data_IF_190375591327
#
_entry.id   IF_190375591327
#
_cell.length_a   1.000
_cell.length_b   1.000
_cell.length_c   1.000
_cell.angle_alpha   90.00
_cell.angle_beta   90.00
_cell.angle_gamma   90.00
#
_symmetry.space_group_name_H-M   'P 1'
#
loop_
_entity.id
_entity.type
_entity.pdbx_description
1 polymer ?
#
# COMPACT_ATOMS: atom_id res chain seq x y z
N UNK A 1 -8.81 -5.09 -12.56
CA UNK A 1 -9.68 -4.49 -11.52
C UNK A 1 -10.20 -4.93 -10.60
N UNK A 2 -9.40 -5.29 -9.15
CA UNK A 2 -9.95 -6.60 -8.43
C UNK A 2 -10.85 -5.52 -7.27
N UNK A 3 -12.32 -6.59 -6.71
CA UNK A 3 -13.02 -5.87 -6.04
C UNK A 3 -13.39 -6.35 -4.98
N UNK A 4 -12.75 -6.26 -3.18
CA UNK A 4 -12.60 -6.99 -2.29
C UNK A 4 -14.08 -6.01 -1.65
N UNK A 5 -14.93 -7.04 -0.98
CA UNK A 5 -16.20 -6.43 -0.08
C UNK A 5 -16.66 -7.15 1.12
N UNK A 6 -16.91 -6.57 2.39
CA UNK A 6 -17.23 -6.82 3.79
C UNK A 6 -18.64 -6.22 3.36
N UNK A 7 -19.57 -6.49 4.62
CA UNK A 7 -20.48 -6.62 4.97
C UNK A 7 -20.15 -4.19 5.42
N UNK A 8 -19.37 -3.83 5.59
CA UNK A 8 -19.08 -2.62 6.00
C UNK A 8 -18.25 -1.84 5.31
N UNK A 9 -17.15 -2.37 4.56
CA UNK A 9 -15.84 -1.74 3.23
C UNK A 9 -16.90 -2.76 1.89
N UNK A 10 -16.06 -1.56 0.95
CA UNK A 10 -15.71 -2.15 -0.27
C UNK A 10 -14.65 -1.41 -0.83
N UNK A 11 -13.79 -2.09 -1.30
CA UNK A 11 -12.32 -1.73 -1.61
C UNK A 11 -11.83 -2.29 -3.05
N UNK A 12 -11.51 -1.39 -3.90
CA UNK A 12 -10.86 -1.35 -5.38
C UNK A 12 -9.81 -1.16 -5.74
N UNK A 13 -9.27 -2.67 -5.70
CA UNK A 13 -7.82 -2.73 -6.65
C UNK A 13 -7.58 -2.78 -7.75
N UNK A 14 -6.32 -1.59 -8.48
CA UNK A 14 -6.42 -1.89 -9.61
C UNK A 14 -4.73 -2.92 -9.94
N UNK A 15 -4.71 -3.53 -10.65
CA UNK A 15 -3.74 -4.19 -10.96
C UNK A 15 -2.31 -3.93 -11.62
N UNK A 16 -2.60 -2.84 -12.23
CA UNK A 16 -1.65 -1.44 -12.75
C UNK A 16 -1.17 -1.06 -11.35
N UNK A 17 0.25 -1.00 -11.28
CA UNK A 17 0.81 -0.27 -9.71
C UNK A 17 0.33 -1.38 -8.92
N UNK A 18 -0.80 -1.89 -8.80
CA UNK A 18 -1.38 -2.58 -7.16
C UNK A 18 -1.83 -1.76 -6.39
N UNK A 19 -2.35 -0.73 -7.01
CA UNK A 19 -3.35 0.47 -6.30
C UNK A 19 -4.31 0.43 -5.95
N UNK A 20 -4.84 0.87 -4.58
CA UNK A 20 -6.00 1.16 -3.94
C UNK A 20 -6.90 2.31 -4.70
N UNK A 21 -7.92 2.20 -5.24
CA UNK A 21 -8.34 2.98 -6.20
C UNK A 21 -9.86 3.64 -5.35
N UNK A 22 -10.43 2.86 -5.04
CA UNK A 22 -11.71 2.89 -4.02
C UNK A 22 -11.69 2.52 -2.86
N UNK A 23 -12.02 3.21 -2.00
CA UNK A 23 -11.90 3.03 -0.19
C UNK A 23 -13.35 3.10 0.35
N UNK A 24 -14.58 2.65 0.03
CA UNK A 24 -15.55 2.39 0.29
C UNK A 24 -16.65 2.31 1.74
N UNK A 25 -17.16 3.33 2.57
CA UNK A 25 -18.35 2.73 3.28
C UNK A 25 -19.43 2.38 2.93
N UNK A 26 -19.67 0.93 3.00
CA UNK A 26 -21.00 0.52 2.30
C UNK A 26 -22.19 1.37 3.26
N UNK A 27 -22.20 1.71 4.37
CA UNK A 27 -23.34 2.04 5.54
C UNK A 27 -23.86 3.82 4.43
N UNK A 28 -22.14 4.60 4.09
CA UNK A 28 -22.49 5.62 3.98
C UNK A 28 -22.29 5.99 2.35
N UNK A 29 -22.21 5.06 1.79
CA UNK A 29 -21.72 4.62 0.02
C UNK A 29 -20.49 6.32 -0.20
N UNK A 30 -19.84 6.62 0.97
CA UNK A 30 -18.92 7.75 1.09
C UNK A 30 -16.92 6.97 0.56
N UNK A 31 -16.87 7.09 -0.66
CA UNK A 31 -15.50 7.00 -1.01
C UNK A 31 -14.43 8.07 -0.34
N UNK A 32 -13.70 7.14 0.25
CA UNK A 32 -12.59 7.99 0.93
C UNK A 32 -11.07 8.26 -0.03
N UNK A 33 -11.14 8.02 -1.14
CA UNK A 33 -10.12 8.48 -1.73
C UNK A 33 -11.12 9.34 -3.12
N UNK A 34 -12.19 9.74 -2.71
CA UNK A 34 -12.66 10.72 -3.98
C UNK A 34 -13.35 11.63 -3.24
N UNK A 35 -12.84 12.80 -4.19
CA UNK A 35 -13.86 14.06 -3.42
C UNK A 35 -14.71 14.76 -4.46
N UNK A 36 -15.58 15.67 -4.54
CA UNK A 36 -16.08 16.51 -5.45
C UNK A 36 -16.10 16.31 -6.88
N UNK A 37 -14.41 16.40 -7.37
CA UNK A 37 -14.06 16.52 -8.69
C UNK A 37 -12.93 15.53 -8.95
N UNK A 38 -12.25 14.92 -7.61
CA UNK A 38 -10.75 14.30 -7.64
C UNK A 38 -11.05 13.44 -7.57
N UNK A 39 -10.64 12.12 -8.11
CA UNK A 39 -10.32 10.73 -7.97
C UNK A 39 -8.59 10.43 -7.53
N UNK A 40 -8.31 9.89 -6.70
CA UNK A 40 -7.52 9.70 -5.93
C UNK A 40 -7.32 8.09 -5.96
N UNK A 41 -5.66 7.65 -5.44
CA UNK A 41 -5.72 6.26 -5.14
C UNK A 41 -4.20 6.37 -4.18
N UNK A 42 -4.79 5.16 -3.36
CA UNK A 42 -3.48 4.75 -2.54
C UNK A 42 -2.53 4.40 -3.23
N UNK A 43 -1.01 4.66 -3.16
CA UNK A 43 0.22 4.61 -4.40
C UNK A 43 0.87 3.20 -3.94
N UNK A 44 1.66 2.42 -4.19
CA UNK A 44 3.07 1.65 -3.79
C UNK A 44 3.93 1.91 -4.28
N UNK A 45 5.27 2.93 -3.92
CA UNK A 45 5.93 2.95 -4.48
C UNK A 45 7.30 2.16 -3.89
N UNK A 46 7.77 0.79 -4.65
CA UNK A 46 9.21 0.23 -4.53
C UNK A 46 9.80 0.29 -5.44
N UNK A 47 11.23 0.48 -5.08
CA UNK A 47 12.44 0.94 -5.49
C UNK A 47 14.01 0.32 -5.43
N UNK A 48 14.50 0.16 -5.91
CA UNK A 48 15.94 0.21 -5.34
C UNK A 48 16.59 0.79 -4.52
N UNK A 49 17.67 1.02 -3.93
CA UNK A 49 18.35 1.80 -3.21
C UNK A 49 18.69 3.49 -3.89
N UNK A 50 18.95 2.97 -5.03
CA UNK A 50 19.83 3.94 -5.81
C UNK A 50 18.24 4.17 -7.45
N UNK A 51 17.68 3.83 -7.37
CA UNK A 51 16.65 3.42 -8.30
C UNK A 51 15.95 5.01 -8.41
N UNK A 52 15.41 5.21 -9.45
CA UNK A 52 14.16 6.77 -9.73
C UNK A 52 13.13 6.18 -9.77
N UNK A 53 13.10 4.81 -10.48
CA UNK A 53 11.95 4.12 -11.04
C UNK A 53 11.15 3.08 -9.88
N UNK A 54 9.90 3.64 -9.79
CA UNK A 54 8.70 2.72 -9.66
C UNK A 54 8.62 1.46 -10.00
N UNK A 55 9.03 0.19 -9.62
CA UNK A 55 9.16 -1.30 -9.56
C UNK A 55 7.50 -1.44 -9.70
N UNK A 56 7.08 -1.00 -8.92
CA UNK A 56 5.40 -1.43 -8.96
C UNK A 56 4.69 -0.77 -9.86
N UNK A 57 5.07 0.23 -10.74
CA UNK A 57 4.52 0.65 -11.72
C UNK A 57 5.11 0.06 -12.79
N UNK A 58 6.18 -0.11 -13.26
CA UNK A 58 6.90 -0.81 -14.48
C UNK A 58 6.77 -2.29 -14.61
N UNK A 59 6.73 -2.92 -13.70
CA UNK A 59 6.65 -4.59 -13.30
C UNK A 59 5.02 -4.46 -13.37
N UNK A 60 4.37 -6.12 -14.17
CA UNK A 60 3.52 -6.60 -14.33
C UNK A 60 2.60 -7.38 -12.55
N UNK A 61 1.79 -6.76 -11.96
CA UNK A 61 1.04 -7.44 -11.25
C UNK A 61 0.48 -8.61 -11.51
N UNK A 62 0.14 -9.82 -10.88
CA UNK A 62 -0.49 -10.89 -11.36
C UNK A 62 -1.67 -10.83 -9.97
N UNK A 63 -2.51 -11.37 -10.06
CA UNK A 63 -3.47 -11.55 -9.00
C UNK A 63 -2.86 -13.61 -8.52
N UNK A 64 -2.28 -13.91 -7.27
CA UNK A 64 -2.32 -15.10 -6.85
C UNK A 64 -3.33 -15.79 -6.09
N UNK A 65 -4.24 -14.60 -5.20
CA UNK A 65 -5.40 -14.83 -4.45
C UNK A 65 -6.45 -14.23 -4.63
N UNK A 66 -7.32 -15.00 -4.57
CA UNK A 66 -8.63 -13.94 -4.68
C UNK A 66 -9.89 -14.78 -3.97
N UNK A 67 -10.47 -13.68 -2.67
CA UNK A 67 -11.72 -14.38 -1.94
C UNK A 67 -12.22 -13.00 -2.11
N UNK A 68 -13.39 -12.70 -1.35
CA UNK A 68 -14.58 -11.94 -1.04
C UNK A 68 -14.03 -10.73 -1.07
N UNK A 69 -13.16 -10.73 0.69
CA UNK A 69 -12.67 -9.88 1.77
C UNK A 69 -11.06 -9.68 1.15
N UNK A 70 -10.63 -10.55 0.14
CA UNK A 70 -8.87 -10.26 0.21
C UNK A 70 -8.65 -11.16 -1.06
N UNK A 71 -7.69 -10.00 -1.30
CA UNK A 71 -7.06 -10.58 -3.06
C UNK A 71 -5.47 -10.09 -2.57
N UNK A 72 -4.64 -10.56 -3.49
CA UNK A 72 -3.16 -11.06 -3.16
C UNK A 72 -2.54 -10.94 -4.89
N UNK A 73 -1.72 -10.02 -4.85
CA UNK A 73 -0.94 -9.84 -6.04
C UNK A 73 0.32 -10.07 -5.72
N UNK A 74 1.07 -10.58 -6.62
CA UNK A 74 2.82 -10.93 -6.93
C UNK A 74 3.22 -9.78 -8.03
N UNK A 75 4.21 -9.82 -7.76
CA UNK A 75 5.59 -8.87 -8.78
C UNK A 75 6.92 -9.54 -8.52
N UNK A 76 7.36 -9.86 -9.91
CA UNK A 76 8.55 -10.76 -9.66
C UNK A 76 9.52 -9.97 -10.97
N UNK A 77 10.94 -9.96 -10.51
CA UNK A 77 11.34 -9.57 -11.22
C UNK A 77 11.69 -9.74 -12.97
N UNK A 78 11.60 -9.22 -13.76
CA UNK A 78 12.61 -9.85 -15.09
C UNK A 78 13.43 -9.15 -15.63
N UNK A 79 13.80 -9.75 -17.24
CA UNK A 79 15.34 -9.23 -17.85
C UNK A 79 15.09 -8.00 -17.66
N UNK A 80 14.29 -6.84 -17.75
CA UNK A 80 14.41 -5.49 -18.26
C UNK A 80 14.45 -5.41 -16.53
N UNK A 81 13.89 -5.20 -15.72
CA UNK A 81 13.99 -4.89 -14.44
C UNK A 81 15.86 -5.12 -13.47
N UNK A 82 15.92 -6.34 -14.18
CA UNK A 82 17.06 -7.34 -13.95
C UNK A 82 18.19 -6.28 -14.27
N UNK A 83 18.57 -5.68 -15.12
CA UNK A 83 19.68 -4.47 -15.72
C UNK A 83 19.57 -3.69 -15.22
N UNK A 84 18.75 -2.99 -14.47
CA UNK A 84 18.71 -1.67 -13.60
C UNK A 84 18.69 -1.83 -12.36
N UNK A 85 18.23 -3.53 -11.39
CA UNK A 85 18.20 -3.31 -10.48
C UNK A 85 18.18 -4.93 -10.29
N UNK A 86 20.33 -5.17 -10.03
CA UNK A 86 20.59 -6.73 -10.46
C UNK A 86 20.04 -7.46 -8.98
N UNK A 87 18.90 -8.00 -8.79
CA UNK A 87 18.14 -8.92 -8.13
C UNK A 87 17.20 -9.64 -8.68
N UNK A 88 17.24 -10.51 -8.07
CA UNK A 88 16.11 -11.36 -8.03
C UNK A 88 15.11 -11.64 -6.73
N UNK A 89 13.90 -11.40 -6.87
CA UNK A 89 12.87 -10.79 -5.83
C UNK A 89 11.76 -11.27 -6.22
N UNK A 90 10.66 -11.72 -5.17
CA UNK A 90 9.21 -11.62 -5.57
C UNK A 90 8.73 -11.05 -4.21
N UNK A 91 7.92 -9.97 -4.84
CA UNK A 91 6.40 -9.47 -3.61
C UNK A 91 5.32 -10.29 -3.82
N UNK A 92 4.69 -9.72 -2.78
CA UNK A 92 3.49 -10.43 -3.04
C UNK A 92 2.68 -9.69 -1.66
N UNK A 93 1.59 -8.51 -2.26
CA UNK A 93 0.97 -7.26 -1.88
C UNK A 93 -0.65 -7.70 -1.53
N UNK A 94 -0.85 -7.87 0.07
CA UNK A 94 -2.12 -8.58 0.27
C UNK A 94 -3.00 -7.14 0.96
N UNK A 95 -4.01 -7.17 0.35
CA UNK A 95 -4.91 -6.25 0.96
C UNK A 95 -6.72 -7.65 1.31
N UNK A 96 -6.55 -6.92 3.10
CA UNK A 96 -7.72 -7.54 3.52
C UNK A 96 -8.29 -6.95 3.99
N UNK A 97 -9.63 -7.27 3.96
CA UNK A 97 -10.75 -6.20 4.52
C UNK A 97 -10.82 -7.07 5.91
N UNK A 98 -10.69 -6.37 6.89
CA UNK A 98 -10.84 -6.85 8.91
C UNK A 98 -12.00 -5.92 9.62
N UNK A 99 -13.03 -6.15 10.01
CA UNK A 99 -13.83 -5.24 10.41
C UNK A 99 -14.07 -3.71 9.71
N UNK A 100 -13.87 -2.76 10.10
CA UNK A 100 -14.36 -1.33 9.51
C UNK A 100 -12.59 -0.94 8.77
N UNK A 101 -11.99 -1.97 8.70
CA UNK A 101 -10.54 -1.55 8.08
C UNK A 101 -9.83 -2.55 6.86
N UNK A 102 -8.56 -2.02 6.43
CA UNK A 102 -8.13 -2.83 5.57
C UNK A 102 -7.02 -2.90 6.20
N UNK A 103 -6.43 -3.89 6.40
CA UNK A 103 -4.68 -4.61 6.26
C UNK A 103 -4.01 -5.03 5.27
N UNK A 104 -3.22 -4.32 4.78
CA UNK A 104 -1.91 -4.14 4.28
C UNK A 104 -0.67 -4.79 4.74
N UNK A 105 -0.16 -6.28 3.92
CA UNK A 105 0.95 -6.73 4.22
C UNK A 105 1.65 -6.62 2.95
N UNK A 106 2.85 -5.85 2.88
CA UNK A 106 3.81 -6.72 1.47
C UNK A 106 4.86 -7.57 2.04
N UNK A 107 4.76 -8.39 1.54
CA UNK A 107 5.84 -9.72 1.23
C UNK A 107 7.05 -9.63 0.71
N UNK A 108 8.40 -9.67 1.12
CA UNK A 108 9.29 -9.05 -0.09
C UNK A 108 10.21 -10.17 0.17
N UNK A 109 10.49 -11.37 -1.01
CA UNK A 109 11.72 -11.89 -0.49
C UNK A 109 13.04 -11.85 -1.67
N UNK A 110 14.08 -11.59 -1.04
CA UNK A 110 15.11 -11.73 -1.70
C UNK A 110 15.62 -13.28 -2.12
N UNK A 111 15.65 -13.49 -3.59
CA UNK A 111 16.26 -14.29 -4.38
C UNK A 111 17.39 -14.62 -4.34
N UNK A 112 18.12 -13.16 -4.22
CA UNK A 112 19.92 -13.31 -5.00
C UNK A 112 20.82 -13.96 -3.67
N UNK A 113 21.83 -14.09 -4.07
CA UNK A 113 22.80 -14.48 -3.08
C UNK A 113 23.17 -13.33 -2.57
N UNK A 114 23.48 -12.39 -2.49
CA UNK A 114 23.63 -11.15 -2.37
C UNK A 114 22.53 -10.45 -1.31
N UNK A 115 22.70 -9.38 -0.61
CA UNK A 115 22.16 -8.23 -0.15
C UNK A 115 20.89 -7.35 -1.00
N UNK A 116 19.79 -7.32 -0.99
CA UNK A 116 18.93 -6.50 -1.65
C UNK A 116 18.93 -5.31 -0.77
N UNK A 117 19.33 -4.21 -1.39
CA UNK A 117 18.93 -2.60 -0.75
C UNK A 117 17.49 -2.30 -1.55
N UNK A 118 16.65 -1.73 -0.45
CA UNK A 118 15.15 -1.38 -0.96
C UNK A 118 14.56 -0.40 -0.94
N UNK A 119 14.45 0.59 -0.79
CA UNK A 119 13.01 1.37 -0.26
C UNK A 119 11.34 1.08 -0.68
N UNK A 120 10.77 0.49 0.35
CA UNK A 120 9.05 0.89 0.21
C UNK A 120 8.17 1.98 0.52
N UNK A 121 7.04 2.59 -0.21
CA UNK A 121 6.44 3.62 0.41
C UNK A 121 4.85 3.46 -0.06
N UNK A 122 4.25 3.67 0.84
CA UNK A 122 3.06 4.10 0.53
C UNK A 122 2.49 4.96 0.94
N UNK A 123 1.79 5.85 -0.45
CA UNK A 123 1.47 7.04 -0.21
C UNK A 123 -0.23 6.95 -0.23
N UNK A 124 -0.83 7.69 1.19
CA UNK A 124 -2.72 7.61 1.11
C UNK A 124 -2.79 9.30 1.15
N UNK A 125 -4.07 9.24 -0.08
CA UNK A 125 -4.35 10.64 -0.24
C UNK A 125 -5.23 11.19 0.68
N UNK A 126 -4.89 12.09 0.86
CA UNK A 126 -5.71 13.29 1.93
C UNK A 126 -6.11 14.34 1.30
N UNK A 127 -7.90 14.48 1.34
CA UNK A 127 -8.32 15.89 0.63
C UNK A 127 -8.62 16.94 1.82
N UNK A 128 -8.87 18.11 1.20
CA UNK A 128 -9.48 19.25 1.99
C UNK A 128 -10.56 18.79 2.99
N UNK A 129 -10.43 19.55 3.99
CA UNK A 129 -11.26 19.57 5.32
C UNK A 129 -11.72 18.28 5.75
N UNK A 130 -10.10 17.85 6.15
CA UNK A 130 -9.43 16.62 7.09
C UNK A 130 -8.92 17.45 7.89
N UNK A 131 -8.79 17.27 9.39
CA UNK A 131 -8.53 17.22 10.42
C UNK A 131 -7.09 16.26 10.17
N UNK A 132 -5.87 16.45 10.53
CA UNK A 132 -4.88 15.57 11.30
C UNK A 132 -4.26 15.63 12.66
N UNK A 133 -4.10 14.54 13.12
CA UNK A 133 -3.56 14.45 14.35
C UNK A 133 -2.69 13.31 13.94
N UNK A 134 -1.51 13.90 14.62
CA UNK A 134 -0.17 12.70 14.47
C UNK A 134 0.13 12.29 16.29
N UNK A 135 0.25 10.84 16.05
CA UNK A 135 0.41 10.21 17.31
C UNK A 135 1.84 9.06 17.58
N UNK A 136 2.50 8.93 18.18
CA UNK A 136 3.95 8.68 17.89
C UNK A 136 3.73 7.34 16.68
N UNK A 137 2.84 5.91 16.78
CA UNK A 137 2.78 5.10 15.83
C UNK A 137 1.30 5.27 14.58
N UNK A 138 0.84 6.02 14.65
CA UNK A 138 -0.80 6.32 14.04
C UNK A 138 -0.35 7.89 13.88
N UNK A 139 -1.74 7.87 12.62
CA UNK A 139 -2.13 9.12 11.97
C UNK A 139 -3.52 8.79 11.68
N UNK A 140 -3.85 9.97 12.68
CA UNK A 140 -5.42 10.05 12.59
C UNK A 140 -6.36 11.09 11.56
N UNK A 141 -7.14 10.80 10.71
CA UNK A 141 -7.22 11.86 9.88
C UNK A 141 -9.13 11.75 10.51
N UNK A 142 -9.47 13.46 10.66
CA UNK A 142 -10.95 13.50 11.57
C UNK A 142 -11.57 13.86 10.80
N UNK A 143 -12.63 14.14 10.04
CA UNK A 143 -13.78 14.88 9.01
C UNK A 143 -15.20 14.53 9.71
N UNK A 144 -15.75 15.35 9.98
CA UNK A 144 -17.36 15.45 10.75
C UNK A 144 -17.26 14.72 12.04
N UNK A 145 -18.23 13.28 11.59
CA UNK A 145 -18.34 12.19 12.38
C UNK A 145 -17.10 10.86 12.48
N UNK A 146 -16.35 10.96 11.49
CA UNK A 146 -15.71 9.61 10.72
C UNK A 146 -14.38 9.89 11.30
N UNK A 147 -13.59 8.62 11.92
CA UNK A 147 -12.37 9.29 11.66
C UNK A 147 -11.88 8.08 10.73
N UNK A 148 -10.46 8.28 10.37
CA UNK A 148 -9.62 7.29 9.26
C UNK A 148 -8.00 7.26 9.79
N UNK A 149 -7.76 6.05 10.93
CA UNK A 149 -6.72 5.70 11.51
C UNK A 149 -5.93 4.80 10.57
N UNK A 150 -4.40 5.44 10.58
CA UNK A 150 -3.48 4.78 9.68
C UNK A 150 -2.32 5.02 10.94
N UNK A 151 -2.50 3.31 10.65
CA UNK A 151 -1.13 2.65 11.30
C UNK A 151 -0.14 1.52 11.15
N UNK A 152 1.07 1.84 11.75
CA UNK A 152 2.10 0.69 10.92
C UNK A 152 2.73 0.16 12.46
N UNK A 153 3.33 -1.37 12.47
CA UNK A 153 4.05 -1.75 12.98
C UNK A 153 5.94 -1.27 12.51
N UNK A 154 5.84 -1.20 11.06
CA UNK A 154 6.90 -1.54 10.23
C UNK A 154 7.19 0.30 9.80
N UNK A 155 6.23 0.36 9.41
CA UNK A 155 6.48 2.31 8.21
C UNK A 155 6.38 3.17 9.14
N UNK A 156 7.19 4.49 9.16
CA UNK A 156 7.40 6.07 9.29
C UNK A 156 6.25 6.38 8.76
N UNK A 157 5.60 7.00 9.64
CA UNK A 157 4.16 7.78 8.92
C UNK A 157 4.38 9.31 9.30
N UNK A 158 4.32 9.57 7.75
CA UNK A 158 4.62 11.49 7.93
C UNK A 158 3.39 11.89 7.09
N UNK A 159 2.87 13.14 7.80
CA UNK A 159 1.51 13.80 7.68
C UNK A 159 2.22 14.92 6.46
N UNK A 160 1.91 14.96 5.31
CA UNK A 160 2.19 16.17 4.36
C UNK A 160 0.78 16.84 4.12
N UNK A 161 1.04 18.06 3.11
CA UNK A 161 -0.51 18.89 2.99
C UNK A 161 -1.73 18.10 2.57
N UNK A 162 -1.22 17.14 1.54
CA UNK A 162 -2.39 16.45 0.84
C UNK A 162 -2.20 14.82 0.52
N UNK A 163 -1.34 14.05 1.81
CA UNK A 163 -1.03 12.66 1.69
C UNK A 163 -0.35 12.78 2.97
N UNK A 164 -0.85 11.00 3.05
CA UNK A 164 -0.03 10.52 3.93
C UNK A 164 1.13 9.61 3.57
N UNK A 165 2.09 9.85 3.91
CA UNK A 165 3.52 8.95 3.39
C UNK A 165 3.55 7.65 4.77
N UNK A 166 3.94 6.58 4.47
CA UNK A 166 4.04 5.20 4.80
C UNK A 166 5.48 4.87 4.36
N UNK A 167 6.39 5.69 4.92
CA UNK A 167 8.15 4.77 4.36
C UNK A 167 8.57 3.75 5.07
N UNK A 168 9.33 2.97 4.29
CA UNK A 168 10.22 1.73 5.02
C UNK A 168 11.56 2.19 4.27
N UNK A 169 12.19 3.08 4.43
CA UNK A 169 13.61 3.59 3.95
C UNK A 169 14.95 2.93 4.16
N UNK A 170 15.81 3.01 2.84
CA UNK A 170 17.09 2.62 3.36
C UNK A 170 17.39 1.39 3.97
N UNK A 171 16.11 0.42 3.43
CA UNK A 171 16.31 -0.95 4.29
C UNK A 171 17.37 -1.99 3.00
N UNK A 172 17.96 -2.68 3.64
CA UNK A 172 18.86 -3.57 3.31
C UNK A 172 18.01 -5.63 3.72
N UNK A 173 17.62 -6.13 2.53
CA UNK A 173 16.80 -7.30 2.93
C UNK A 173 18.30 -8.54 2.47
N UNK A 174 18.73 -9.05 3.55
CA UNK A 174 19.58 -10.46 3.32
C UNK A 174 19.36 -10.80 2.27
N UNK A 175 20.54 -11.74 1.92
CA UNK A 175 20.41 -12.70 0.75
C UNK A 175 19.41 -13.95 1.12
N UNK A 176 18.87 -14.07 0.16
CA UNK A 176 17.83 -15.51 0.74
C UNK A 176 17.04 -15.53 1.40
N UNK A 177 16.42 -14.58 2.41
CA UNK A 177 15.32 -14.03 3.08
C UNK A 177 14.34 -13.05 2.48
N UNK A 178 13.63 -13.33 3.54
CA UNK A 178 12.14 -12.67 3.31
C UNK A 178 12.14 -11.42 4.47
N UNK A 179 10.96 -11.22 4.37
CA UNK A 179 10.30 -9.61 5.51
C UNK A 179 9.19 -9.56 5.01
N UNK A 180 7.93 -9.99 6.31
CA UNK A 180 6.59 -9.13 5.96
C UNK A 180 6.51 -7.35 6.88
N UNK A 181 5.84 -6.36 5.88
CA UNK A 181 6.12 -5.40 6.16
C UNK A 181 4.21 -4.66 6.31
N UNK A 182 3.67 -4.28 7.27
CA UNK A 182 2.23 -4.08 7.75
C UNK A 182 2.15 -2.61 7.79
N UNK A 183 0.87 -2.09 7.34
CA UNK A 183 0.00 -1.23 7.22
C UNK A 183 -1.56 -1.14 7.32
N UNK A 184 -2.31 -0.94 8.33
CA UNK A 184 -3.64 -0.56 8.40
C UNK A 184 -4.41 0.57 7.98
N UNK A 185 -5.26 0.72 7.57
CA UNK A 185 -6.43 1.80 7.68
C UNK A 185 -7.87 1.31 7.98
N UNK A 186 -8.26 2.32 9.01
CA UNK A 186 -9.76 1.85 9.59
C UNK A 186 -10.03 3.19 10.04
N UNK A 187 -11.60 2.83 10.36
CA UNK A 187 -12.91 3.60 9.80
C UNK A 187 -13.33 3.55 11.34
N UNK A 188 -13.68 4.62 11.92
CA UNK A 188 -14.43 4.77 13.51
C UNK A 188 -15.25 5.86 13.51
#
# INVERSE_FOLDING_TARGET
>A
MQTIESSVLRVAVSEKGAKVVNFVAQNSQIDYFKDVATQKALEVIFRGAEQKENLADILPWTVVDKGDSRVSLALIDDNSSYKKFPFHFEAILTYALEGSGIDIKFYLKNNSHKDMPFSLKFVIPVFSGWKVNTNANEIVLNKDKTNLTIASPNFTLTAESHQISAAYDAATLASDSDEDLRLSLALS
#
